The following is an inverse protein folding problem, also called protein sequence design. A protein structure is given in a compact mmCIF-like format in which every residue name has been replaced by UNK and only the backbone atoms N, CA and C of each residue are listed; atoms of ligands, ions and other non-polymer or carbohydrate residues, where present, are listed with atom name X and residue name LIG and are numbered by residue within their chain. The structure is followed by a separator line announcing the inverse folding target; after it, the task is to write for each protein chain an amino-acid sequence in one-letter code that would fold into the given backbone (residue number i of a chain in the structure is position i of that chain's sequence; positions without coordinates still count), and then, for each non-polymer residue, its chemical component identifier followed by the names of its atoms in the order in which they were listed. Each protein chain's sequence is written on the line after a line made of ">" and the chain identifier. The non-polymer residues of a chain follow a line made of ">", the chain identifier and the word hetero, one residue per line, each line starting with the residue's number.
data_IF_842492665440
#
_entry.id   IF_842492665440
#
_cell.length_a   1.000
_cell.length_b   1.000
_cell.length_c   1.000
_cell.angle_alpha   90.00
_cell.angle_beta   90.00
_cell.angle_gamma   90.00
#
_symmetry.space_group_name_H-M   'P 1'
#
loop_
_entity.id
_entity.type
_entity.pdbx_description
1 polymer ?
#
# COMPACT_ATOMS: atom_id res chain seq x y z
N UNK A 1 47.99 -67.55 50.25
CA UNK A 1 47.83 -65.84 49.79
C UNK A 1 48.39 -66.05 48.36
N UNK A 2 48.05 -65.83 47.07
CA UNK A 2 46.86 -65.13 46.81
C UNK A 2 46.59 -65.31 45.00
N UNK A 3 45.21 -65.96 44.57
CA UNK A 3 44.75 -66.36 43.46
C UNK A 3 44.38 -64.93 42.93
N UNK A 4 45.49 -64.42 41.47
CA UNK A 4 44.35 -63.52 40.59
C UNK A 4 45.08 -64.34 39.45
N UNK A 5 44.47 -65.33 38.89
CA UNK A 5 44.04 -65.50 37.27
C UNK A 5 43.06 -64.80 37.01
N UNK A 6 43.06 -63.55 36.17
CA UNK A 6 41.89 -63.16 35.70
C UNK A 6 41.26 -63.99 34.86
N UNK A 7 39.94 -64.62 34.84
CA UNK A 7 39.00 -64.79 33.74
C UNK A 7 38.59 -64.16 32.90
N UNK A 8 39.27 -64.17 31.84
CA UNK A 8 38.83 -63.98 30.45
C UNK A 8 37.91 -64.97 30.47
N UNK A 9 36.72 -64.41 30.21
CA UNK A 9 35.83 -65.47 30.01
C UNK A 9 35.46 -65.41 28.52
N UNK A 10 35.60 -66.99 28.01
CA UNK A 10 35.67 -67.26 26.85
C UNK A 10 33.57 -66.92 26.16
N UNK A 11 33.72 -65.68 25.58
CA UNK A 11 32.52 -65.51 25.07
C UNK A 11 32.03 -66.23 23.86
N UNK A 12 31.08 -67.07 23.91
CA UNK A 12 30.42 -67.55 22.90
C UNK A 12 30.49 -67.12 21.44
N UNK A 13 31.27 -67.70 20.49
CA UNK A 13 31.15 -66.73 18.57
C UNK A 13 30.32 -66.05 18.81
N UNK A 14 28.54 -66.98 18.63
CA UNK A 14 27.91 -66.65 18.50
C UNK A 14 27.41 -64.83 18.75
N UNK A 15 27.92 -64.84 20.21
CA UNK A 15 28.16 -63.27 20.90
C UNK A 15 28.49 -62.38 20.30
N UNK A 16 29.71 -62.49 19.65
CA UNK A 16 30.97 -61.95 18.74
C UNK A 16 30.46 -61.39 17.01
N UNK A 17 29.53 -62.35 16.56
CA UNK A 17 28.88 -62.39 15.13
C UNK A 17 27.47 -61.17 15.47
N UNK A 18 27.06 -61.59 16.73
CA UNK A 18 25.87 -60.59 16.98
C UNK A 18 26.23 -59.32 17.30
N UNK A 19 27.03 -58.95 17.81
CA UNK A 19 27.72 -57.76 18.41
C UNK A 19 27.86 -57.19 17.39
N UNK A 20 28.57 -57.62 15.97
CA UNK A 20 29.09 -57.35 14.53
C UNK A 20 27.75 -56.89 13.83
N UNK A 21 26.94 -57.96 13.78
CA UNK A 21 25.69 -57.31 13.46
C UNK A 21 24.84 -56.25 13.43
N UNK A 22 24.83 -56.23 15.28
CA UNK A 22 24.29 -54.97 15.99
C UNK A 22 25.16 -54.02 15.27
N UNK A 23 25.60 -53.28 15.63
CA UNK A 23 26.88 -52.37 15.19
C UNK A 23 26.92 -51.75 13.85
N UNK A 24 26.74 -53.04 12.95
CA UNK A 24 26.49 -52.99 11.25
C UNK A 24 24.84 -52.09 11.12
N UNK A 25 23.94 -52.80 11.63
CA UNK A 25 22.74 -52.40 11.39
C UNK A 25 22.46 -51.09 11.76
N UNK A 26 22.84 -50.53 13.17
CA UNK A 26 22.93 -49.46 13.66
C UNK A 26 23.53 -48.63 12.89
N UNK A 27 24.84 -48.73 12.55
CA UNK A 27 25.65 -47.99 11.54
C UNK A 27 25.06 -47.32 10.58
N UNK A 28 24.24 -48.19 10.07
CA UNK A 28 23.12 -48.47 8.37
C UNK A 28 22.61 -47.20 8.46
N UNK A 29 21.64 -47.62 9.93
CA UNK A 29 20.35 -46.85 10.38
C UNK A 29 20.77 -45.50 10.91
N UNK A 30 22.26 -45.65 11.27
CA UNK A 30 22.69 -44.08 11.89
C UNK A 30 23.07 -43.17 10.24
N UNK A 31 23.21 -43.82 9.17
CA UNK A 31 24.03 -42.78 8.13
C UNK A 31 22.86 -42.82 7.48
N UNK A 32 21.82 -43.79 7.58
CA UNK A 32 20.40 -43.26 6.58
C UNK A 32 19.68 -42.42 7.36
N UNK A 33 19.56 -42.28 8.44
CA UNK A 33 18.74 -41.27 9.15
C UNK A 33 19.34 -40.03 9.24
N UNK A 34 20.81 -40.14 9.12
CA UNK A 34 21.17 -39.01 8.87
C UNK A 34 21.44 -38.07 7.61
N UNK A 35 21.73 -39.27 6.29
CA UNK A 35 20.95 -38.51 5.42
C UNK A 35 19.75 -38.31 5.01
N UNK A 36 18.62 -39.21 5.32
CA UNK A 36 16.98 -38.59 5.32
C UNK A 36 16.77 -37.38 5.96
N UNK A 37 17.19 -37.04 7.01
CA UNK A 37 17.11 -35.90 7.25
C UNK A 37 17.64 -34.58 6.62
N UNK A 38 18.87 -35.02 6.53
CA UNK A 38 19.91 -33.72 5.69
C UNK A 38 18.93 -33.55 4.31
N UNK A 39 18.49 -34.66 3.62
CA UNK A 39 17.72 -34.75 2.68
C UNK A 39 16.40 -33.69 2.72
N UNK A 40 15.42 -34.41 3.52
CA UNK A 40 14.18 -34.09 3.50
C UNK A 40 13.99 -32.25 4.04
N UNK A 41 15.28 -31.64 4.93
CA UNK A 41 15.30 -30.87 5.67
C UNK A 41 15.52 -29.67 4.48
N UNK A 42 16.84 -30.41 3.48
CA UNK A 42 17.07 -29.76 2.30
C UNK A 42 15.48 -29.43 1.40
N UNK A 43 14.65 -30.14 1.08
CA UNK A 43 13.71 -30.19 0.36
C UNK A 43 12.80 -29.63 0.73
N UNK A 44 12.79 -29.29 2.25
CA UNK A 44 11.40 -28.77 2.94
C UNK A 44 11.39 -27.49 2.64
N UNK A 45 12.87 -26.81 3.05
CA UNK A 45 13.39 -25.41 3.01
C UNK A 45 13.26 -24.93 1.30
N UNK A 46 13.61 -25.82 0.50
CA UNK A 46 13.42 -24.85 -1.02
C UNK A 46 11.91 -24.87 -1.51
N UNK A 47 11.62 -26.41 -0.90
CA UNK A 47 10.15 -26.39 -1.46
C UNK A 47 9.23 -24.99 -0.63
N UNK A 48 9.73 -24.50 0.48
CA UNK A 48 9.09 -23.06 0.98
C UNK A 48 9.27 -22.32 0.24
N UNK A 49 10.81 -22.12 -0.19
CA UNK A 49 11.18 -20.37 -0.98
C UNK A 49 10.31 -20.55 -2.02
N UNK A 50 10.26 -21.48 -3.09
CA UNK A 50 9.63 -21.72 -4.10
C UNK A 50 7.85 -20.92 -3.62
N UNK A 51 7.60 -21.84 -2.63
CA UNK A 51 6.40 -21.17 -2.59
C UNK A 51 6.27 -19.72 -2.12
N UNK A 52 7.04 -18.86 -1.24
CA UNK A 52 6.85 -17.98 -0.91
C UNK A 52 7.44 -16.72 -2.03
N UNK A 53 8.16 -16.92 -2.80
CA UNK A 53 8.91 -16.12 -4.12
C UNK A 53 7.22 -16.55 -5.22
N UNK A 54 6.42 -17.71 -5.03
CA UNK A 54 5.80 -17.53 -6.32
C UNK A 54 4.31 -16.61 -5.64
N UNK A 55 4.12 -16.64 -4.28
CA UNK A 55 3.65 -15.63 -3.36
C UNK A 55 3.59 -14.15 -3.40
N UNK A 56 4.82 -13.87 -3.43
CA UNK A 56 5.30 -12.54 -3.59
C UNK A 56 5.28 -11.97 -5.40
N UNK A 57 5.31 -13.01 -6.15
CA UNK A 57 5.23 -12.83 -7.37
C UNK A 57 3.68 -12.46 -7.86
N UNK A 58 2.40 -13.62 -7.23
CA UNK A 58 1.57 -13.28 -7.56
C UNK A 58 0.90 -11.59 -6.45
N UNK A 59 1.01 -11.68 -5.57
CA UNK A 59 0.66 -10.53 -4.88
C UNK A 59 1.15 -9.04 -5.31
N UNK A 60 2.58 -9.53 -6.10
CA UNK A 60 2.91 -8.10 -6.97
C UNK A 60 2.15 -8.40 -8.19
N UNK A 61 1.50 -9.01 -8.53
CA UNK A 61 1.36 -9.16 -10.21
C UNK A 61 -0.74 -8.28 -9.42
N UNK A 62 -1.03 -9.00 -8.35
CA UNK A 62 -2.82 -8.25 -7.63
C UNK A 62 -2.63 -6.73 -7.51
N UNK A 63 -1.06 -6.50 -7.12
CA UNK A 63 -1.40 -5.38 -6.78
C UNK A 63 -1.13 -4.19 -7.85
N UNK A 64 -0.16 -4.83 -8.92
CA UNK A 64 0.03 -3.98 -10.53
C UNK A 64 -1.13 -3.94 -10.66
N UNK A 65 -2.18 -5.16 -10.94
CA UNK A 65 -3.47 -5.22 -11.44
C UNK A 65 -4.37 -4.37 -10.80
N UNK A 66 -4.39 -4.01 -9.96
CA UNK A 66 -5.34 -3.52 -9.02
C UNK A 66 -5.01 -1.69 -8.81
N UNK A 67 -3.19 -1.69 -8.95
CA UNK A 67 -3.22 -0.15 -9.23
C UNK A 67 -2.74 0.41 -10.26
N UNK A 68 -2.33 -0.50 -11.23
CA UNK A 68 -1.98 -0.12 -12.33
C UNK A 68 -3.16 0.63 -13.32
N UNK A 69 -3.78 0.48 -13.38
CA UNK A 69 -5.50 0.83 -13.96
C UNK A 69 -5.65 2.49 -13.26
N UNK A 70 -5.41 2.86 -12.05
CA UNK A 70 -5.16 4.33 -11.35
C UNK A 70 -4.46 5.35 -11.89
N UNK A 71 -2.95 4.40 -11.85
CA UNK A 71 -1.79 5.37 -12.53
C UNK A 71 -2.32 6.06 -14.20
N UNK A 72 -2.59 4.66 -14.47
CA UNK A 72 -3.23 4.94 -16.10
C UNK A 72 -3.96 6.47 -16.37
N UNK A 73 -5.34 6.22 -15.00
CA UNK A 73 -6.91 6.73 -15.38
C UNK A 73 -5.83 8.54 -14.80
N UNK A 74 -5.27 8.45 -14.02
CA UNK A 74 -4.39 9.76 -13.41
C UNK A 74 -3.70 10.71 -14.47
N UNK A 75 -2.86 9.51 -15.38
CA UNK A 75 -2.29 9.93 -16.57
C UNK A 75 -2.72 10.39 -17.63
N UNK A 76 -3.97 10.00 -17.43
CA UNK A 76 -4.93 9.93 -18.94
C UNK A 76 -5.30 11.63 -18.76
N UNK A 77 -6.09 11.76 -17.29
CA UNK A 77 -7.13 13.29 -17.02
C UNK A 77 -6.13 14.21 -16.96
N UNK A 78 -4.56 14.02 -16.51
CA UNK A 78 -3.82 15.15 -16.21
C UNK A 78 -3.10 15.47 -17.55
N UNK A 79 -3.39 14.65 -18.79
CA UNK A 79 -3.29 15.15 -20.16
C UNK A 79 -4.26 15.95 -20.87
N UNK A 80 -5.71 16.38 -20.11
CA UNK A 80 -6.58 16.89 -20.78
C UNK A 80 -6.46 18.16 -20.79
N UNK A 81 -6.74 18.67 -21.15
CA UNK A 81 -6.49 20.90 -20.53
C UNK A 81 -7.81 21.21 -20.40
N UNK A 82 -9.25 20.37 -20.72
CA UNK A 82 -10.22 20.39 -19.95
C UNK A 82 -10.17 19.99 -18.61
N UNK A 83 -9.43 19.31 -18.25
CA UNK A 83 -9.74 19.34 -16.84
C UNK A 83 -8.32 20.43 -15.69
N UNK A 84 -7.48 20.52 -16.45
CA UNK A 84 -6.55 21.83 -15.54
C UNK A 84 -6.87 23.17 -15.81
N UNK A 85 -7.70 23.44 -17.26
CA UNK A 85 -8.43 24.33 -17.41
C UNK A 85 -9.94 25.23 -16.90
N UNK A 86 -10.13 23.99 -15.83
CA UNK A 86 -11.50 24.24 -15.45
C UNK A 86 -11.78 25.56 -14.10
N UNK A 87 -11.94 26.32 -14.44
CA UNK A 87 -12.10 27.79 -13.42
C UNK A 87 -13.57 27.49 -12.88
N UNK A 88 -14.53 27.18 -13.90
CA UNK A 88 -15.70 27.42 -12.77
C UNK A 88 -16.24 26.04 -12.48
N UNK A 89 -17.66 26.38 -11.62
CA UNK A 89 -18.10 25.46 -10.77
C UNK A 89 -18.62 24.80 -11.94
N UNK A 90 -19.44 25.16 -13.32
CA UNK A 90 -19.78 25.03 -14.18
C UNK A 90 -19.03 23.58 -14.64
N UNK A 91 -17.69 24.00 -15.31
CA UNK A 91 -16.28 23.76 -16.19
C UNK A 91 -15.85 21.94 -15.49
N UNK A 92 -16.28 22.66 -13.70
CA UNK A 92 -15.66 21.10 -13.17
C UNK A 92 -16.66 20.17 -13.00
N UNK A 93 -18.25 20.78 -13.21
CA UNK A 93 -19.22 19.66 -12.80
C UNK A 93 -19.69 18.88 -14.42
N UNK A 94 -18.89 19.92 -16.02
CA UNK A 94 -19.38 19.11 -16.84
C UNK A 94 -18.11 17.91 -16.60
N UNK A 95 -17.10 17.99 -16.34
CA UNK A 95 -15.87 16.31 -15.63
C UNK A 95 -16.91 15.38 -15.16
N UNK A 96 -17.94 15.69 -14.51
CA UNK A 96 -18.55 14.10 -13.62
C UNK A 96 -18.73 13.14 -14.66
N UNK A 97 -18.83 12.86 -15.85
CA UNK A 97 -18.90 11.64 -16.32
C UNK A 97 -17.64 11.02 -16.65
N UNK A 98 -16.77 11.75 -17.25
CA UNK A 98 -15.45 11.15 -16.61
C UNK A 98 -15.05 10.58 -15.57
N UNK A 99 -15.25 11.40 -14.60
CA UNK A 99 -15.12 10.94 -13.45
C UNK A 99 -15.78 9.77 -12.69
N UNK A 100 -17.07 9.96 -13.37
CA UNK A 100 -17.94 8.97 -12.74
C UNK A 100 -17.57 7.38 -13.66
N UNK A 101 -17.15 7.62 -15.01
CA UNK A 101 -16.43 5.98 -15.35
C UNK A 101 -15.41 5.82 -15.16
N UNK A 102 -14.03 6.85 -14.47
CA UNK A 102 -13.44 6.16 -13.91
C UNK A 102 -13.77 5.60 -13.22
N UNK A 103 -14.08 6.14 -11.87
CA UNK A 103 -14.69 5.31 -10.73
C UNK A 103 -15.38 4.08 -10.60
N UNK A 104 -16.40 3.64 -11.38
CA UNK A 104 -16.86 2.94 -11.74
C UNK A 104 -16.58 1.54 -12.06
N UNK A 105 -15.34 1.80 -13.05
CA UNK A 105 -14.20 1.15 -13.08
C UNK A 105 -13.00 0.02 -12.26
N UNK A 106 -13.41 0.80 -10.99
CA UNK A 106 -11.92 1.03 -9.94
C UNK A 106 -12.23 1.03 -8.44
N UNK A 107 -13.07 -0.22 -7.83
CA UNK A 107 -13.57 -0.47 -6.69
C UNK A 107 -12.99 -0.09 -5.95
N UNK A 108 -11.82 -0.26 -5.79
CA UNK A 108 -10.62 0.12 -4.77
C UNK A 108 -10.13 1.51 -4.91
N UNK A 109 -10.84 2.36 -5.67
CA UNK A 109 -10.75 3.74 -5.47
C UNK A 109 -11.29 4.44 -4.91
N UNK A 110 -11.12 5.33 -3.73
CA UNK A 110 -12.17 6.12 -2.99
C UNK A 110 -12.18 7.72 -2.88
N UNK A 111 -12.00 8.11 -4.36
CA UNK A 111 -12.13 9.61 -4.65
C UNK A 111 -11.06 9.69 -5.93
N UNK A 112 -11.86 10.71 -6.71
CA UNK A 112 -10.70 11.11 -8.04
C UNK A 112 -10.87 12.68 -7.60
N UNK A 113 -9.77 13.66 -7.86
CA UNK A 113 -9.74 14.99 -6.88
C UNK A 113 -8.57 15.70 -8.28
N UNK A 114 -8.98 17.10 -8.44
CA UNK A 114 -8.19 17.59 -9.05
C UNK A 114 -7.74 18.93 -8.33
N UNK A 115 -6.63 19.41 -7.97
CA UNK A 115 -6.14 20.63 -7.52
C UNK A 115 -5.72 21.67 -7.98
N UNK A 116 -6.30 22.90 -8.12
CA UNK A 116 -5.34 24.62 -8.77
C UNK A 116 -4.34 24.56 -8.25
N UNK A 117 -3.48 25.46 -8.85
CA UNK A 117 -2.61 26.10 -8.52
C UNK A 117 -3.34 27.61 -7.58
N UNK A 118 -4.30 27.73 -8.30
CA UNK A 118 -4.82 28.76 -7.51
C UNK A 118 -5.78 28.37 -6.15
N UNK A 119 -5.53 27.43 -5.94
CA UNK A 119 -5.66 26.55 -4.62
C UNK A 119 -7.56 26.46 -4.49
N UNK A 120 -7.95 26.07 -5.67
CA UNK A 120 -9.44 25.65 -5.90
C UNK A 120 -9.41 24.45 -5.52
N UNK A 121 -10.35 24.11 -5.62
CA UNK A 121 -10.17 21.82 -5.28
C UNK A 121 -12.03 21.40 -6.29
N UNK A 122 -12.00 20.23 -6.59
CA UNK A 122 -12.47 19.24 -7.17
C UNK A 122 -12.46 18.02 -6.60
N UNK A 123 -13.36 16.94 -6.38
CA UNK A 123 -13.39 15.98 -5.95
C UNK A 123 -14.57 15.17 -5.97
N UNK A 124 -14.29 13.96 -6.69
CA UNK A 124 -15.62 13.17 -6.67
C UNK A 124 -15.64 11.39 -6.07
N UNK A 125 -16.26 11.43 -5.72
CA UNK A 125 -16.02 10.00 -4.22
C UNK A 125 -17.07 9.16 -4.85
N UNK A 126 -17.68 8.04 -4.51
CA UNK A 126 -18.47 7.06 -4.93
C UNK A 126 -19.10 6.97 -3.42
N UNK A 127 -20.47 6.75 -3.18
CA UNK A 127 -21.37 6.14 -2.08
C UNK A 127 -21.49 4.97 -2.04
N UNK A 128 -20.12 4.39 -2.29
CA UNK A 128 -20.25 2.42 -2.38
C UNK A 128 -20.48 2.03 -0.90
N UNK A 129 -20.26 2.38 0.52
CA UNK A 129 -19.95 1.99 1.24
C UNK A 129 -21.35 2.63 2.15
N UNK A 130 -21.04 1.98 3.57
CA UNK A 130 -22.33 2.13 4.49
C UNK A 130 -21.65 3.47 5.33
N UNK A 131 -19.83 3.64 5.77
CA UNK A 131 -19.16 4.40 6.46
C UNK A 131 -19.24 5.71 5.29
N UNK A 132 -19.28 5.94 4.20
CA UNK A 132 -18.91 6.87 3.32
C UNK A 132 -20.38 7.78 3.47
N UNK A 133 -21.43 6.69 3.08
CA UNK A 133 -22.91 7.30 3.20
C UNK A 133 -23.47 8.11 4.31
N UNK A 134 -22.70 7.58 5.48
CA UNK A 134 -22.99 8.14 6.87
C UNK A 134 -21.86 9.37 7.03
N UNK A 135 -20.89 9.06 6.85
CA UNK A 135 -20.27 10.24 6.80
C UNK A 135 -20.13 11.71 5.48
N UNK A 136 -20.66 11.02 4.58
CA UNK A 136 -21.43 12.08 3.70
C UNK A 136 -23.05 12.75 4.17
N UNK A 137 -23.37 12.14 4.82
CA UNK A 137 -24.83 12.23 5.12
C UNK A 137 -25.72 12.01 3.42
N UNK A 138 -25.19 10.97 2.54
CA UNK A 138 -25.51 10.82 1.56
C UNK A 138 -27.52 10.79 1.26
N UNK A 139 -28.10 11.35 0.35
CA UNK A 139 -29.19 10.76 0.26
C UNK A 139 -29.39 9.09 0.22
N UNK A 140 -30.63 8.74 0.17
CA UNK A 140 -30.96 7.27 -0.22
C UNK A 140 -30.47 6.88 -1.65
N UNK A 141 -30.80 7.85 -2.74
CA UNK A 141 -30.41 7.48 -4.23
C UNK A 141 -29.17 8.18 -4.66
N UNK A 142 -28.23 8.56 -3.50
CA UNK A 142 -27.03 9.24 -3.69
C UNK A 142 -25.79 7.89 -4.33
N UNK A 143 -25.41 7.87 -5.31
CA UNK A 143 -24.24 6.91 -6.19
C UNK A 143 -23.06 7.87 -6.23
N UNK A 144 -23.25 9.51 -6.41
CA UNK A 144 -21.68 9.87 -6.17
C UNK A 144 -21.92 11.72 -5.20
N UNK A 145 -20.87 11.94 -4.47
CA UNK A 145 -21.00 12.89 -4.22
C UNK A 145 -19.90 13.82 -4.87
N UNK A 146 -20.18 15.08 -5.06
CA UNK A 146 -18.75 16.06 -5.83
C UNK A 146 -18.75 16.87 -4.80
N UNK A 147 -17.58 17.18 -4.31
CA UNK A 147 -17.31 18.89 -3.73
C UNK A 147 -16.27 19.82 -4.54
N UNK A 148 -17.38 21.56 -4.16
CA UNK A 148 -16.39 21.95 -5.10
C UNK A 148 -15.91 23.19 -4.28
N UNK A 149 -14.50 23.56 -4.20
CA UNK A 149 -14.50 24.34 -3.27
C UNK A 149 -13.27 25.60 -4.01
N UNK A 150 -14.25 27.03 -3.68
CA UNK A 150 -13.15 27.92 -4.51
C UNK A 150 -13.45 29.03 -3.43
N UNK A 151 -12.26 30.33 -4.07
CA UNK A 151 -12.92 31.47 -3.59
C UNK A 151 -14.08 32.41 -3.97
N UNK A 152 -14.75 33.17 -2.92
CA UNK A 152 -15.87 33.51 -3.20
C UNK A 152 -15.43 35.54 -3.57
N UNK A 153 -16.31 36.30 -3.34
CA UNK A 153 -15.69 37.26 -3.65
C UNK A 153 -15.07 38.25 -3.08
N UNK A 154 -15.22 37.39 -1.53
CA UNK A 154 -14.38 38.02 -0.24
C UNK A 154 -13.28 37.78 -0.36
N UNK A 155 -12.84 36.52 -0.68
CA UNK A 155 -11.02 35.80 -0.86
C UNK A 155 -11.35 34.85 0.49
N UNK A 156 -12.19 34.43 0.06
CA UNK A 156 -12.68 33.09 1.51
C UNK A 156 -13.22 32.13 0.58
N UNK A 157 -12.57 30.69 1.29
CA UNK A 157 -12.61 29.20 0.28
C UNK A 157 -14.38 29.51 0.90
N UNK A 158 -15.17 28.76 -0.31
CA UNK A 158 -16.48 28.11 0.00
C UNK A 158 -16.35 27.11 -0.33
N UNK A 159 -17.18 25.73 0.47
CA UNK A 159 -17.68 24.91 -0.34
C UNK A 159 -18.77 24.04 -0.80
N UNK A 160 -18.94 24.10 -1.77
CA UNK A 160 -19.92 23.66 -2.09
C UNK A 160 -20.22 21.68 -2.33
N UNK A 161 -21.30 21.72 -2.25
CA UNK A 161 -21.58 19.94 -2.30
C UNK A 161 -22.49 19.15 -2.99
N UNK A 162 -22.56 18.45 -4.05
CA UNK A 162 -23.57 17.97 -4.76
C UNK A 162 -23.63 16.33 -4.82
N UNK A 163 -24.76 16.32 -4.76
CA UNK A 163 -25.15 14.38 -4.86
C UNK A 163 -26.10 13.61 -5.96
N UNK A 164 -25.52 13.13 -6.57
CA UNK A 164 -25.63 12.45 -7.88
C UNK A 164 -26.31 11.23 -7.83
N UNK A 165 -27.28 10.60 -8.73
CA UNK A 165 -27.85 9.03 -8.59
C UNK A 165 -27.02 8.40 -9.79
N UNK A 166 -27.00 7.42 -10.09
CA UNK A 166 -26.40 6.58 -11.37
C UNK A 166 -26.38 6.82 -12.44
N UNK A 167 -27.72 7.78 -12.80
CA UNK A 167 -27.59 8.45 -13.72
C UNK A 167 -26.74 9.68 -14.34
N UNK A 168 -26.46 10.31 -13.11
CA UNK A 168 -25.37 11.34 -12.57
C UNK A 168 -27.18 12.43 -12.87
N UNK A 169 -27.70 12.40 -12.23
CA UNK A 169 -29.20 13.41 -12.05
C UNK A 169 -28.53 14.31 -11.02
N UNK A 170 -28.51 15.18 -10.56
CA UNK A 170 -28.21 16.14 -9.83
C UNK A 170 -29.46 15.56 -8.14
N UNK A 171 -29.69 15.48 -7.28
CA UNK A 171 -30.40 14.87 -6.45
C UNK A 171 -30.78 16.14 -5.38
N UNK A 172 -29.30 16.80 -5.32
CA UNK A 172 -29.22 17.73 -4.02
C UNK A 172 -27.81 18.65 -4.30
N UNK A 173 -27.95 19.63 -3.69
CA UNK A 173 -26.59 20.67 -3.81
C UNK A 173 -26.75 21.42 -2.58
N UNK A 174 -25.71 21.41 -1.86
CA UNK A 174 -25.61 22.05 -0.40
C UNK A 174 -24.23 22.95 -0.04
N UNK A 175 -24.41 24.28 0.42
CA UNK A 175 -23.53 25.51 0.38
C UNK A 175 -23.33 24.42 2.26
N UNK A 176 -22.04 24.22 2.36
CA UNK A 176 -20.96 23.38 2.82
C UNK A 176 -20.78 24.56 4.11
N UNK A 177 -20.64 26.11 3.41
CA UNK A 177 -19.75 27.27 4.75
C UNK A 177 -18.34 27.50 3.83
N UNK A 178 -17.71 28.36 4.50
CA UNK A 178 -16.45 28.06 4.71
C UNK A 178 -15.64 27.14 4.67
N UNK A 179 -14.42 26.79 4.14
CA UNK A 179 -13.54 25.92 4.05
C UNK A 179 -11.94 26.21 4.39
N UNK A 180 -11.20 25.41 5.31
CA UNK A 180 -9.83 25.85 5.61
C UNK A 180 -8.76 24.57 4.58
N UNK A 181 -9.52 24.13 3.90
CA UNK A 181 -8.89 23.41 3.07
C UNK A 181 -8.35 24.02 1.52
N UNK A 182 -6.97 23.39 1.48
CA UNK A 182 -6.24 23.76 0.56
C UNK A 182 -5.32 22.97 -0.06
N UNK A 183 -5.54 22.44 -1.23
CA UNK A 183 -4.78 21.16 -1.62
C UNK A 183 -3.81 21.19 -1.62
N UNK A 184 -2.83 22.92 -1.82
CA UNK A 184 -1.73 23.20 -2.30
C UNK A 184 -0.67 22.71 -1.10
N UNK A 185 -0.86 22.63 -0.20
CA UNK A 185 -0.44 22.23 1.20
C UNK A 185 -0.29 21.20 1.34
N UNK A 186 -1.05 20.31 1.14
CA UNK A 186 -1.19 18.67 0.62
C UNK A 186 -0.02 17.57 0.50
N UNK A 187 -0.06 16.82 0.92
CA UNK A 187 1.49 15.57 0.43
C UNK A 187 0.73 15.79 -0.85
N UNK A 188 -0.06 14.88 -1.56
CA UNK A 188 -0.44 14.89 -2.67
C UNK A 188 -0.25 15.59 -3.73
N UNK A 189 -0.45 17.53 -3.34
CA UNK A 189 -0.03 18.09 -4.31
C UNK A 189 1.48 18.37 -4.80
N UNK A 190 2.21 18.66 -3.07
CA UNK A 190 3.39 18.86 -3.22
C UNK A 190 4.35 17.52 -3.92
N UNK A 191 4.19 16.38 -3.75
CA UNK A 191 5.43 15.66 -4.37
C UNK A 191 4.61 15.25 -5.78
N UNK A 192 3.73 15.60 -6.18
CA UNK A 192 3.93 15.66 -7.78
C UNK A 192 4.42 16.89 -8.37
N UNK A 193 4.64 18.30 -7.46
CA UNK A 193 5.09 19.51 -8.10
C UNK A 193 7.10 19.12 -8.86
N UNK A 194 7.68 18.06 -7.78
CA UNK A 194 8.97 17.89 -8.21
C UNK A 194 9.17 16.97 -9.13
N UNK A 195 7.90 16.77 -10.10
CA UNK A 195 8.36 15.40 -11.14
C UNK A 195 7.38 15.67 -12.29
N UNK A 196 7.62 15.19 -13.52
CA UNK A 196 6.42 15.39 -14.54
C UNK A 196 5.99 14.18 -14.52
N UNK A 197 6.34 13.35 -13.71
CA UNK A 197 5.98 11.66 -14.15
C UNK A 197 4.84 11.68 -13.15
N UNK A 198 3.66 10.61 -12.88
CA UNK A 198 3.06 10.59 -11.50
C UNK A 198 3.81 10.11 -10.06
N UNK A 199 3.53 10.55 -9.07
CA UNK A 199 3.73 10.28 -7.82
C UNK A 199 2.95 9.91 -6.71
N UNK A 200 3.26 9.02 -5.84
CA UNK A 200 2.67 8.70 -4.75
C UNK A 200 3.29 9.27 -3.42
N UNK A 201 1.78 10.02 -2.60
CA UNK A 201 2.37 9.97 -1.57
C UNK A 201 3.17 8.38 -0.22
N UNK A 202 3.51 9.29 0.51
CA UNK A 202 3.68 8.24 1.76
C UNK A 202 2.35 8.48 2.79
N UNK A 203 1.84 7.18 3.45
CA UNK A 203 0.49 7.36 3.82
C UNK A 203 -0.12 8.36 4.82
N UNK A 204 -1.54 8.72 5.15
CA UNK A 204 -1.69 10.01 5.35
C UNK A 204 -2.79 10.25 5.72
N UNK A 205 -3.43 10.77 6.55
CA UNK A 205 -4.76 11.18 6.90
C UNK A 205 -5.69 12.10 6.29
N UNK A 206 -7.00 11.62 5.51
CA UNK A 206 -7.56 12.31 4.29
C UNK A 206 -8.25 12.91 5.41
N UNK A 207 -8.15 14.39 4.77
CA UNK A 207 -9.40 15.67 5.54
C UNK A 207 -10.97 15.22 5.44
N UNK A 208 -11.18 15.03 4.36
CA UNK A 208 -12.93 14.30 4.34
C UNK A 208 -13.06 13.49 5.07
N UNK A 209 -12.32 12.47 4.57
CA UNK A 209 -12.79 11.28 5.53
C UNK A 209 -12.49 10.51 6.95
N UNK A 210 -11.58 11.40 7.40
CA UNK A 210 -10.61 10.70 8.27
C UNK A 210 -9.88 9.39 7.91
N UNK A 211 -10.27 8.63 7.03
CA UNK A 211 -9.12 7.38 6.95
C UNK A 211 -7.76 7.62 6.63
N UNK A 212 -6.83 7.08 6.67
CA UNK A 212 -5.36 6.86 6.37
C UNK A 212 -5.35 5.67 5.14
N UNK A 213 -4.51 7.06 4.23
CA UNK A 213 -4.80 5.87 2.80
C UNK A 213 -3.25 6.92 2.57
N UNK A 214 -2.91 6.35 0.93
CA UNK A 214 -2.09 6.87 -0.48
C UNK A 214 -3.26 7.48 -1.30
N UNK A 215 -1.99 8.75 -2.05
CA UNK A 215 -2.65 9.36 -2.77
C UNK A 215 -1.88 9.10 -4.22
N UNK A 216 -2.08 8.98 -5.15
CA UNK A 216 -1.31 9.22 -6.12
C UNK A 216 -1.99 10.14 -7.13
N UNK A 217 -0.83 10.65 -7.96
CA UNK A 217 -1.19 12.02 -8.77
C UNK A 217 -0.15 12.41 -9.39
N UNK A 218 -0.79 13.26 -10.37
CA UNK A 218 0.42 14.00 -11.54
C UNK A 218 -0.09 15.17 -11.79
N UNK A 219 0.76 16.10 -12.49
CA UNK A 219 0.67 17.13 -12.39
C UNK A 219 -0.10 17.63 -13.77
N UNK A 220 -0.89 18.35 -14.00
CA UNK A 220 -1.11 18.08 -15.40
C UNK A 220 0.12 18.98 -16.18
N UNK A 221 -0.05 18.84 -17.96
CA UNK A 221 1.16 19.18 -18.79
C UNK A 221 0.92 20.75 -18.58
N UNK A 222 0.38 21.69 -18.90
CA UNK A 222 0.91 23.06 -18.41
C UNK A 222 1.05 23.68 -17.06
N UNK A 223 1.11 22.66 -16.08
CA UNK A 223 1.35 23.06 -14.61
C UNK A 223 0.29 23.80 -13.92
N UNK A 224 -1.06 23.63 -14.74
CA UNK A 224 -1.93 24.50 -13.80
C UNK A 224 -2.64 23.90 -12.54
N UNK A 225 -3.07 22.45 -12.66
CA UNK A 225 -3.66 21.73 -11.95
C UNK A 225 -3.21 20.39 -11.63
N UNK A 226 -3.17 19.82 -10.29
CA UNK A 226 -2.62 18.17 -10.03
C UNK A 226 -3.97 17.38 -9.96
N UNK A 227 -3.95 16.38 -10.80
CA UNK A 227 -4.90 15.29 -10.81
C UNK A 227 -4.40 13.81 -9.93
N UNK A 228 -5.52 13.67 -9.32
CA UNK A 228 -4.96 12.83 -8.14
C UNK A 228 -5.85 11.29 -7.55
N UNK A 229 -5.58 10.30 -7.29
CA UNK A 229 -6.98 9.35 -6.90
C UNK A 229 -6.59 8.90 -5.89
N UNK A 230 -7.17 8.67 -4.69
CA UNK A 230 -7.33 8.27 -3.17
C UNK A 230 -7.37 6.69 -3.27
N UNK A 231 -6.53 6.07 -2.39
CA UNK A 231 -6.58 5.15 -2.17
C UNK A 231 -6.60 4.93 -0.76
N UNK A 232 -7.38 4.09 0.15
CA UNK A 232 -7.51 4.02 1.66
C UNK A 232 -6.62 2.67 2.07
N UNK A 233 -5.87 2.61 3.06
CA UNK A 233 -5.13 1.35 3.58
C UNK A 233 -6.11 0.35 3.72
N UNK A 234 -7.27 0.93 3.75
CA UNK A 234 -8.26 -0.75 4.08
C UNK A 234 -8.62 -1.58 2.67
N UNK A 235 -8.88 -0.45 1.74
CA UNK A 235 -8.90 -1.39 0.28
C UNK A 235 -7.59 -2.17 -0.06
N UNK A 236 -5.97 -1.54 0.36
CA UNK A 236 -5.12 -1.90 0.49
C UNK A 236 -4.86 -3.05 1.02
N UNK A 237 -5.03 -3.25 2.02
CA UNK A 237 -5.30 -4.32 3.27
C UNK A 237 -6.41 -5.58 2.45
N UNK A 238 -7.88 -5.10 2.13
CA UNK A 238 -8.59 -6.45 1.47
C UNK A 238 -7.94 -6.80 0.38
N UNK A 239 -7.51 -6.02 0.02
CA UNK A 239 -7.03 -6.95 -1.87
C UNK A 239 -5.19 -7.93 -1.06
N UNK A 240 -4.60 -7.36 -0.26
CA UNK A 240 -3.07 -8.63 0.00
C UNK A 240 -4.38 -9.56 1.21
N UNK A 241 -5.51 -9.35 1.50
CA UNK A 241 -6.20 -10.52 2.26
C UNK A 241 -6.83 -11.49 1.04
N UNK A 242 -6.78 -11.50 -0.37
CA UNK A 242 -7.55 -11.95 -1.12
C UNK A 242 -7.02 -13.69 -1.51
N UNK A 243 -5.70 -13.67 -1.02
CA UNK A 243 -5.03 -15.08 -1.34
C UNK A 243 -4.48 -15.60 -0.39
N UNK A 244 -5.24 -15.81 0.39
CA UNK A 244 -4.96 -16.92 2.00
C UNK A 244 -4.65 -18.24 1.51
N UNK A 245 -3.70 -18.46 1.66
CA UNK A 245 -2.80 -19.97 1.46
C UNK A 245 -2.93 -20.55 2.52
N UNK A 246 -2.78 -20.27 3.75
CA UNK A 246 -3.31 -20.24 5.21
C UNK A 246 -3.59 -19.51 6.38
N UNK A 247 -4.13 -19.90 7.37
CA UNK A 247 -4.61 -19.03 8.52
C UNK A 247 -3.47 -17.62 9.09
N UNK A 248 -2.40 -18.63 8.93
CA UNK A 248 -1.08 -18.00 9.82
C UNK A 248 -0.07 -17.07 8.41
N UNK A 249 -0.86 -17.17 7.41
CA UNK A 249 0.50 -16.07 6.33
C UNK A 249 -0.36 -14.78 6.99
N UNK A 250 1.12 -14.11 6.96
CA UNK A 250 0.86 -12.63 7.09
C UNK A 250 1.71 -11.43 5.94
N UNK A 251 1.00 -10.87 5.49
CA UNK A 251 1.47 -9.59 4.39
C UNK A 251 1.03 -8.43 4.42
N UNK A 252 2.09 -8.18 4.44
CA UNK A 252 2.38 -6.63 4.51
C UNK A 252 3.26 -5.93 3.88
N UNK A 253 2.81 -4.78 3.09
CA UNK A 253 3.39 -3.91 2.30
C UNK A 253 4.30 -2.71 2.88
N UNK A 254 5.21 -2.68 2.60
CA UNK A 254 6.41 -1.46 3.15
C UNK A 254 6.45 -0.53 2.37
N UNK A 255 6.96 0.72 2.65
CA UNK A 255 7.43 2.12 1.72
C UNK A 255 9.38 1.62 1.52
N UNK A 256 9.54 2.55 1.04
CA UNK A 256 11.32 2.40 0.43
C UNK A 256 11.64 3.23 2.15
N UNK A 257 10.99 3.34 3.20
CA UNK A 257 12.49 3.38 4.32
C UNK A 257 11.52 2.54 5.81
N UNK A 258 11.38 1.22 4.91
CA UNK A 258 10.92 0.05 5.64
C UNK A 258 9.86 -0.04 6.21
N UNK A 259 9.32 1.43 6.17
CA UNK A 259 7.95 1.14 7.89
C UNK A 259 6.07 0.54 7.02
N UNK A 260 5.69 -0.09 7.77
CA UNK A 260 4.40 -0.95 6.74
C UNK A 260 3.54 0.22 6.43
N UNK A 261 3.01 0.06 5.42
CA UNK A 261 2.48 0.85 4.92
C UNK A 261 0.86 0.17 5.10
N UNK A 262 0.62 -1.02 4.68
CA UNK A 262 -0.60 -1.85 4.47
C UNK A 262 0.20 -3.26 5.36
N UNK A 263 -1.17 -4.17 6.24
CA UNK A 263 -1.40 -4.46 6.65
C UNK A 263 -2.98 -5.29 7.37
N UNK A 264 -2.96 -6.82 7.45
CA UNK A 264 -4.27 -6.98 7.63
C UNK A 264 -4.74 -6.62 8.81
N UNK A 265 -4.66 -6.34 9.99
CA UNK A 265 -5.32 -5.75 11.45
C UNK A 265 -4.56 -3.92 10.81
N UNK A 266 -5.01 -3.01 10.17
CA UNK A 266 -5.08 -2.03 9.65
C UNK A 266 -4.68 -1.39 11.55
N UNK A 267 -6.23 -1.49 12.43
CA UNK A 267 -5.65 -0.84 13.71
C UNK A 267 -4.42 -1.35 14.52
N UNK A 268 -3.40 -2.28 14.01
CA UNK A 268 -2.12 -2.20 14.65
C UNK A 268 -1.15 -1.22 13.76
N UNK A 269 -1.67 -0.78 12.81
CA UNK A 269 -0.50 0.01 11.89
C UNK A 269 -1.07 1.43 12.49
N UNK A 270 -1.97 1.69 13.19
CA UNK A 270 -1.83 2.90 14.11
C UNK A 270 -1.97 3.19 14.96
N UNK A 271 -0.49 3.73 15.59
CA UNK A 271 -0.59 4.02 16.69
C UNK A 271 -1.18 5.37 17.53
N UNK A 272 -2.17 4.95 18.48
CA UNK A 272 -2.56 6.15 19.05
C UNK A 272 -1.86 6.56 19.91
N UNK A 273 -1.38 7.55 19.51
CA UNK A 273 -1.06 8.36 20.32
C UNK A 273 -1.87 9.09 21.48
N UNK A 274 -1.80 9.18 23.03
CA UNK A 274 -2.29 9.35 24.04
C UNK A 274 -1.96 11.08 23.90
N UNK A 275 -3.55 12.14 23.63
CA UNK A 275 -2.93 13.01 24.01
C UNK A 275 -3.86 14.24 22.90
N UNK A 276 -4.56 13.72 21.85
CA UNK A 276 -4.84 14.86 21.16
C UNK A 276 -6.61 14.20 20.83
N UNK A 277 -7.49 15.27 21.67
CA UNK A 277 -8.51 15.42 21.94
C UNK A 277 -8.90 16.91 21.11
N UNK A 278 -7.67 17.37 20.43
CA UNK A 278 -8.57 18.63 19.23
C UNK A 278 -7.75 19.15 18.60
N UNK A 279 -7.86 17.78 17.30
CA UNK A 279 -7.11 17.66 15.77
C UNK A 279 -8.21 18.63 14.96
N UNK A 280 -9.69 19.30 15.30
CA UNK A 280 -10.16 20.24 14.94
C UNK A 280 -9.32 21.33 14.21
N UNK A 281 -8.43 21.39 14.71
CA UNK A 281 -7.56 23.19 14.56
C UNK A 281 -6.08 23.27 14.25
N UNK A 282 -5.35 21.98 14.36
CA UNK A 282 -3.79 22.15 13.71
C UNK A 282 -3.37 22.25 12.36
N UNK A 283 -2.90 23.30 12.19
CA UNK A 283 -2.18 23.38 10.87
C UNK A 283 -1.11 22.26 10.71
N UNK A 284 -0.63 21.90 11.26
CA UNK A 284 0.86 20.32 11.86
C UNK A 284 0.50 19.19 11.35
N UNK A 285 0.50 18.92 10.57
CA UNK A 285 0.21 17.22 9.79
C UNK A 285 1.05 16.41 10.22
N UNK A 286 1.19 15.82 11.66
CA UNK A 286 1.40 14.95 12.09
C UNK A 286 1.29 13.59 11.36
N UNK A 287 2.16 12.95 10.39
CA UNK A 287 2.27 11.59 9.58
C UNK A 287 1.95 10.89 10.91
N UNK A 288 0.60 9.70 9.91
CA UNK A 288 0.41 8.67 11.41
C UNK A 288 1.87 7.63 11.47
N UNK A 289 1.74 7.60 12.85
CA UNK A 289 2.77 7.01 13.24
C UNK A 289 2.80 5.41 13.16
N UNK A 290 3.32 5.14 12.14
CA UNK A 290 3.38 3.73 11.30
C UNK A 290 4.64 2.91 12.62
N UNK A 291 4.29 1.86 13.11
CA UNK A 291 5.21 1.03 14.09
C UNK A 291 6.01 0.17 12.62
N UNK A 292 7.53 0.49 13.31
CA UNK A 292 8.39 -0.73 12.88
C UNK A 292 8.29 -1.92 13.05
N UNK A 293 7.91 -2.91 12.18
CA UNK A 293 7.89 -4.07 12.85
C UNK A 293 8.60 -4.99 13.66
N UNK A 294 8.28 -6.23 14.96
CA UNK A 294 9.00 -6.76 15.52
C UNK A 294 10.04 -7.62 14.71
N UNK A 295 11.38 -7.70 15.03
CA UNK A 295 12.48 -8.18 14.40
C UNK A 295 12.26 -9.51 13.90
N UNK A 296 11.09 -10.34 14.33
CA UNK A 296 10.73 -11.77 13.59
C UNK A 296 9.59 -11.77 12.48
N UNK A 297 9.24 -10.29 12.04
CA UNK A 297 8.89 -10.50 10.87
C UNK A 297 9.14 -9.65 9.96
N UNK A 298 10.81 -9.25 10.30
CA UNK A 298 11.47 -8.38 9.37
C UNK A 298 11.86 -9.82 8.02
N UNK A 299 11.80 -9.29 7.09
CA UNK A 299 12.61 -9.86 5.84
C UNK A 299 13.77 -10.09 5.92
N UNK A 300 14.25 -11.32 6.15
CA UNK A 300 15.60 -11.78 6.49
C UNK A 300 16.67 -11.23 5.13
N UNK A 301 16.47 -10.64 3.83
CA UNK A 301 16.78 -10.02 2.92
C UNK A 301 16.10 -9.73 2.06
N UNK A 302 16.27 -8.16 1.69
CA UNK A 302 15.32 -7.68 1.03
C UNK A 302 15.32 -8.52 -0.58
N UNK A 303 13.78 -8.97 -1.17
CA UNK A 303 13.34 -9.89 -2.22
C UNK A 303 14.17 -9.45 -3.93
N UNK A 304 14.23 -8.13 -3.49
CA UNK A 304 15.46 -7.57 -5.12
C UNK A 304 16.48 -6.98 -4.51
N UNK A 305 17.70 -6.94 -5.01
CA UNK A 305 18.45 -5.63 -4.90
C UNK A 305 17.78 -4.40 -5.42
N UNK A 306 18.37 -3.18 -4.96
CA UNK A 306 17.54 -1.93 -5.30
C UNK A 306 17.73 -1.70 -6.58
N UNK A 307 17.13 -1.45 -7.59
CA UNK A 307 17.99 -0.49 -8.76
C UNK A 307 17.92 0.53 -8.36
N UNK A 308 18.44 1.43 -8.07
CA UNK A 308 19.84 2.19 -8.01
C UNK A 308 20.44 2.77 -7.60
N UNK A 309 21.59 1.98 -7.77
CA UNK A 309 23.05 2.93 -6.89
C UNK A 309 24.09 2.56 -8.18
N UNK A 310 23.73 2.86 -9.42
CA UNK A 310 24.69 3.10 -10.25
C UNK A 310 25.55 4.64 -10.08
N UNK A 311 26.59 4.17 -9.49
CA UNK A 311 27.18 5.35 -8.92
C UNK A 311 28.14 6.09 -10.57
N UNK A 312 28.19 7.23 -10.12
CA UNK A 312 28.96 8.40 -11.52
C UNK A 312 29.34 9.01 -10.58
N UNK A 313 30.87 8.90 -9.65
CA UNK A 313 32.55 9.10 -9.74
C UNK A 313 33.52 8.65 -10.18
N UNK A 314 33.94 9.55 -11.08
CA UNK A 314 34.91 8.95 -12.31
C UNK A 314 35.01 10.59 -13.33
N UNK A 315 35.90 11.44 -12.95
CA UNK A 315 36.25 12.09 -14.05
C UNK A 315 37.42 11.55 -14.77
N UNK A 316 37.01 12.25 -15.92
CA UNK A 316 38.22 12.74 -16.75
C UNK A 316 37.95 13.57 -17.31
N UNK A 317 38.87 14.57 -17.46
CA UNK A 317 39.77 15.67 -18.10
C UNK A 317 40.16 15.24 -19.54
N UNK A 318 40.08 16.20 -20.48
CA UNK A 318 40.25 15.72 -21.52
C UNK A 318 40.42 16.96 -22.76
N UNK A 319 40.95 18.19 -22.86
CA UNK A 319 40.68 19.51 -23.58
C UNK A 319 40.76 18.41 -25.11
N UNK A 320 40.20 19.00 -26.17
CA UNK A 320 40.42 19.76 -27.49
C UNK A 320 39.69 20.06 -28.78
N UNK A 321 39.66 21.32 -28.78
CA UNK A 321 39.37 21.98 -29.96
C UNK A 321 37.75 22.50 -29.96
#
# INVERSE_FOLDING_TARGET
>A
MNKIFARVGRRPLHAHIAVIFIFLTTGVGAILGWFNYHQNTRVILSSAERVFDQISRELLLDFKSAYGPVVSTVNLLSLEERVSRASTREERLALLPVFSGALSTQPHVSALQVGYDNGDYFIVRPMNSPYMRQRFEAPEKAALVADHIAMNARQEREQTRFYFDNKLQLLSERSMGLSTYDPRVRPWYTVTLDTDREAATKPYLYFFIGKVGITVGRQSRDGRAVVASDITLEHLSETLTRHRISPSTEAVLFNEDGRAIAYRDTERLILKTEGTRNWRRSANWAAPCFPRLPIGLRPRKPPFPSPLTTGHGGGLSGELM
#
